data_IF_353632060290
#
_entry.id   IF_353632060290
#
_cell.length_a   1.000
_cell.length_b   1.000
_cell.length_c   1.000
_cell.angle_alpha   90.00
_cell.angle_beta   90.00
_cell.angle_gamma   90.00
#
_symmetry.space_group_name_H-M   'P 1'
#
loop_
_entity.id
_entity.type
_entity.pdbx_description
1 polymer ?
#
# COMPACT_ATOMS: atom_id res chain seq x y z
N UNK A 1 1.89 -9.69 -14.94
CA UNK A 1 1.33 -9.21 -14.00
C UNK A 1 2.21 -7.86 -14.40
N UNK A 2 1.86 -6.67 -13.85
CA UNK A 2 2.45 -5.48 -13.60
C UNK A 2 2.94 -5.08 -11.89
N UNK A 3 3.80 -5.72 -12.03
CA UNK A 3 4.19 -5.08 -10.48
C UNK A 3 5.02 -3.69 -10.46
N UNK A 4 4.84 -2.68 -11.39
CA UNK A 4 5.36 -1.49 -11.27
C UNK A 4 4.97 -0.82 -10.09
N UNK A 5 3.33 -0.60 -10.10
CA UNK A 5 2.51 -0.55 -8.96
C UNK A 5 2.88 -0.48 -7.61
N UNK A 6 2.77 -2.07 -7.25
CA UNK A 6 3.24 -3.02 -6.38
C UNK A 6 4.49 -2.41 -6.11
N UNK A 7 5.65 -2.50 -6.42
CA UNK A 7 7.35 -1.81 -6.55
C UNK A 7 6.95 -0.52 -5.91
N UNK A 8 6.31 0.70 -6.34
CA UNK A 8 6.31 1.72 -5.93
C UNK A 8 5.92 1.77 -4.72
N UNK A 9 4.31 1.28 -4.53
CA UNK A 9 4.20 0.89 -3.05
C UNK A 9 5.06 0.37 -2.01
N UNK A 10 5.44 -0.66 -2.17
CA UNK A 10 6.61 -1.10 -1.29
C UNK A 10 8.03 0.21 -1.17
N UNK A 11 8.11 0.88 -1.80
CA UNK A 11 8.98 1.34 -2.17
C UNK A 11 9.00 2.80 -1.16
N UNK A 12 7.45 3.46 -1.16
CA UNK A 12 7.19 4.50 -0.94
C UNK A 12 6.65 3.98 1.14
N UNK A 13 6.21 2.60 1.41
CA UNK A 13 6.11 2.04 3.02
C UNK A 13 7.34 1.91 2.96
N UNK A 14 8.97 1.72 2.85
CA UNK A 14 9.97 1.60 2.92
C UNK A 14 10.37 3.17 3.51
N UNK A 15 10.20 4.26 2.89
CA UNK A 15 10.54 5.37 3.06
C UNK A 15 9.88 5.87 4.11
N UNK A 16 8.40 5.67 4.41
CA UNK A 16 7.56 6.05 5.55
C UNK A 16 8.22 5.31 7.03
N UNK A 17 9.13 4.27 6.85
CA UNK A 17 9.37 3.38 8.29
C UNK A 17 9.14 2.35 8.45
N UNK A 18 7.63 1.92 7.66
CA UNK A 18 7.75 0.46 8.08
C UNK A 18 8.67 -0.51 7.65
N UNK A 19 8.32 -1.40 8.81
CA UNK A 19 9.01 -3.01 8.44
C UNK A 19 8.75 -3.53 7.46
N UNK A 20 9.82 -3.71 6.58
CA UNK A 20 10.35 -4.54 4.98
C UNK A 20 9.12 -5.66 4.91
N UNK A 21 8.77 -6.38 6.29
CA UNK A 21 8.09 -7.58 5.95
C UNK A 21 6.74 -7.46 5.35
N UNK A 22 6.33 -6.01 6.51
CA UNK A 22 4.51 -5.46 6.09
C UNK A 22 4.62 -4.56 4.51
N UNK A 23 5.92 -4.01 4.27
CA UNK A 23 5.86 -3.23 3.08
C UNK A 23 5.53 -4.42 1.94
N UNK A 24 6.49 -5.59 1.84
CA UNK A 24 6.43 -6.44 1.02
C UNK A 24 4.63 -7.29 1.10
N UNK A 25 4.41 -7.61 1.81
CA UNK A 25 3.13 -8.04 2.28
C UNK A 25 1.79 -6.99 1.51
N UNK A 26 1.99 -5.99 2.19
CA UNK A 26 1.21 -5.11 1.57
C UNK A 26 1.03 -4.47 -0.22
N UNK A 27 1.91 -4.75 -0.23
CA UNK A 27 2.38 -4.38 -1.46
C UNK A 27 2.32 -5.45 -2.76
N UNK A 28 2.53 -6.71 -2.07
CA UNK A 28 2.70 -7.76 -3.34
C UNK A 28 1.53 -8.63 -3.17
N UNK A 29 1.23 -8.62 -1.58
CA UNK A 29 0.10 -9.80 -1.58
C UNK A 29 -1.38 -9.63 -1.41
N UNK A 30 -1.71 -7.89 -1.21
CA UNK A 30 -2.66 -7.52 -0.79
C UNK A 30 -3.31 -6.40 -1.87
N UNK A 31 -2.18 -5.62 -2.47
CA UNK A 31 -2.42 -4.58 -3.44
C UNK A 31 -2.04 -4.98 -4.77
N UNK A 32 -2.60 -6.21 -4.82
CA UNK A 32 -2.07 -7.39 -5.92
C UNK A 32 -2.46 -6.74 -7.46
N UNK A 33 -3.40 -5.81 -7.18
CA UNK A 33 -4.40 -5.69 -8.52
C UNK A 33 -4.13 -4.13 -8.89
N UNK A 34 -4.20 -3.96 -10.27
CA UNK A 34 -4.05 -2.31 -10.58
C UNK A 34 -5.19 -1.48 -9.73
N UNK A 35 -6.66 -1.86 -9.63
CA UNK A 35 -7.43 -1.17 -9.12
C UNK A 35 -7.18 -1.18 -7.67
N UNK A 36 -6.47 -1.90 -6.65
CA UNK A 36 -5.91 -1.61 -5.20
C UNK A 36 -4.97 -0.75 -5.41
N UNK A 37 -3.80 -1.26 -5.82
CA UNK A 37 -2.67 -0.49 -6.06
C UNK A 37 -2.54 0.69 -6.36
N UNK A 38 -3.62 1.66 -6.67
CA UNK A 38 -3.59 2.61 -7.86
C UNK A 38 -4.44 3.50 -6.47
N UNK A 39 -5.37 2.84 -6.06
CA UNK A 39 -6.36 3.02 -4.41
C UNK A 39 -4.91 3.46 -3.71
N UNK A 40 -4.49 2.48 -2.91
CA UNK A 40 -3.21 2.46 -2.34
C UNK A 40 -2.32 3.34 -2.53
N UNK A 41 -1.93 3.72 -4.37
CA UNK A 41 -0.90 5.05 -3.97
C UNK A 41 -1.53 6.11 -3.89
N UNK A 42 -2.64 6.29 -3.80
CA UNK A 42 -3.55 7.84 -3.78
C UNK A 42 -3.56 8.22 -2.53
N UNK A 43 -3.74 7.15 -1.94
CA UNK A 43 -3.60 7.27 -0.41
C UNK A 43 -2.65 7.84 0.01
N UNK A 44 -1.09 7.07 -0.30
CA UNK A 44 -0.07 7.10 0.19
C UNK A 44 0.46 8.70 0.00
N UNK A 45 -0.09 9.31 -1.58
CA UNK A 45 0.21 10.73 -1.71
C UNK A 45 0.05 11.59 -1.08
N UNK A 46 -1.13 11.17 -0.26
CA UNK A 46 -2.23 12.37 0.55
C UNK A 46 -1.43 11.95 1.93
N UNK A 47 -1.00 11.23 2.60
CA UNK A 47 -0.78 10.94 3.72
C UNK A 47 0.80 11.29 4.40
N UNK A 48 1.30 12.61 4.54
CA UNK A 48 2.36 12.63 4.86
C UNK A 48 2.93 12.29 6.34
N UNK A 49 1.96 11.68 7.16
CA UNK A 49 2.38 10.94 8.29
C UNK A 49 1.37 10.04 8.34
N UNK A 50 1.93 8.77 8.63
CA UNK A 50 0.58 7.60 8.61
C UNK A 50 1.43 6.82 9.62
N UNK A 51 0.46 6.55 10.08
CA UNK A 51 0.74 5.14 11.62
C UNK A 51 0.25 3.99 10.82
N UNK A 52 1.19 2.90 10.92
CA UNK A 52 0.66 1.41 11.05
C UNK A 52 -1.13 0.98 11.10
N UNK A 53 -1.68 1.42 12.20
CA UNK A 53 -2.68 0.67 12.27
C UNK A 53 -4.08 1.46 11.29
N UNK A 54 -3.82 2.68 10.72
CA UNK A 54 -4.43 3.59 9.90
C UNK A 54 -3.92 3.16 8.10
N UNK A 55 -2.68 2.56 8.12
CA UNK A 55 -2.44 1.92 6.82
C UNK A 55 -3.13 0.77 6.54
N UNK A 56 -3.15 -0.51 7.99
CA UNK A 56 -3.67 -0.75 7.99
C UNK A 56 -5.23 -1.64 7.49
N UNK A 57 -6.02 -0.14 8.50
CA UNK A 57 -7.79 0.22 8.09
C UNK A 57 -7.53 0.16 6.85
N UNK A 58 -6.89 1.55 6.12
CA UNK A 58 -7.08 1.91 4.53
C UNK A 58 -6.65 0.28 3.54
N UNK A 59 -5.77 -0.06 4.06
CA UNK A 59 -5.83 -1.32 3.11
C UNK A 59 -6.94 -2.28 3.08
N UNK A 60 -7.39 -2.45 4.51
CA UNK A 60 -8.83 -3.25 4.00
C UNK A 60 -9.56 -2.37 3.84
N UNK A 61 -10.20 -1.37 3.87
CA UNK A 61 -10.87 -0.76 3.24
C UNK A 61 -10.62 -1.04 1.83
N UNK A 62 -10.13 -1.06 1.48
CA UNK A 62 -9.85 -0.72 -0.64
C UNK A 62 -10.25 -2.24 -0.87
N UNK A 63 -9.56 -3.41 -0.13
CA UNK A 63 -10.30 -4.86 0.02
C UNK A 63 -11.60 -4.93 -0.58
N UNK A 64 -11.84 -4.02 0.48
CA UNK A 64 -13.44 -4.56 0.97
C UNK A 64 -14.00 -3.76 0.02
N UNK A 65 -14.02 -2.32 -0.60
CA UNK A 65 -14.76 -1.60 -1.36
C UNK A 65 -14.34 -2.69 -3.25
N UNK A 66 -14.66 -3.35 -3.08
CA UNK A 66 -14.87 -3.71 -4.77
C UNK A 66 -16.36 -3.85 -6.05
#
# INVERSE_FOLDING_TARGET
MDTRKSDAIYEILLQKGFAESLCREIAYKYMNTDYTATRMLGYLYRMTELKEEQLVDEMIAILEDR
#
